data_IF_166112754927
#
_entry.id   IF_166112754927
#
_cell.length_a   1.000
_cell.length_b   1.000
_cell.length_c   1.000
_cell.angle_alpha   90.00
_cell.angle_beta   90.00
_cell.angle_gamma   90.00
#
_symmetry.space_group_name_H-M   'P 1'
#
loop_
_entity.id
_entity.type
_entity.pdbx_description
1 polymer ?
#
# COMPACT_ATOMS: atom_id res chain seq x y z
N UNK A 1 12.76 -1.21 20.80
CA UNK A 1 11.80 -2.20 20.45
C UNK A 1 11.09 -1.54 19.11
N UNK A 2 11.72 -2.62 18.00
CA UNK A 2 10.67 -1.86 16.52
C UNK A 2 9.44 -2.84 16.13
N UNK A 3 8.70 -2.55 15.88
CA UNK A 3 7.74 -3.30 15.02
C UNK A 3 7.20 -3.41 13.77
N UNK A 4 6.71 -4.30 13.44
CA UNK A 4 6.34 -4.01 11.68
C UNK A 4 5.03 -4.78 11.42
N UNK A 5 4.27 -4.05 10.62
CA UNK A 5 2.92 -4.54 10.27
C UNK A 5 3.18 -4.11 8.67
N UNK A 6 2.09 -5.76 8.06
CA UNK A 6 1.56 -5.39 6.75
C UNK A 6 0.83 -5.08 6.75
N UNK A 7 0.10 -4.10 5.82
CA UNK A 7 -1.43 -3.84 5.50
C UNK A 7 -1.82 -4.50 4.01
N UNK A 8 -2.90 -5.26 3.88
CA UNK A 8 -3.37 -5.46 2.51
C UNK A 8 -4.61 -4.81 1.89
N UNK A 9 -4.44 -4.37 1.15
CA UNK A 9 -5.81 -3.78 0.51
C UNK A 9 -6.17 -4.80 -0.92
N UNK A 10 -6.71 -5.53 -1.00
CA UNK A 10 -7.43 -6.35 -1.93
C UNK A 10 -8.53 -5.32 -3.02
N UNK A 11 -8.33 -5.67 -4.27
CA UNK A 11 -8.88 -5.13 -4.79
C UNK A 11 -9.14 -6.28 -6.27
N UNK A 12 -10.67 -6.53 -5.52
CA UNK A 12 -11.31 -7.84 -6.68
C UNK A 12 -12.01 -6.95 -7.82
N UNK A 13 -11.25 -7.10 -9.34
CA UNK A 13 -12.01 -7.25 -10.54
C UNK A 13 -13.58 -7.86 -10.28
N UNK A 14 -14.42 -7.33 -10.09
CA UNK A 14 -15.71 -7.99 -10.06
C UNK A 14 -15.67 -9.37 -11.79
N UNK A 15 -16.31 -10.19 -11.01
CA UNK A 15 -16.11 -11.46 -12.23
C UNK A 15 -17.66 -10.86 -12.86
N UNK A 16 -18.60 -10.50 -12.40
CA UNK A 16 -20.20 -10.33 -12.79
C UNK A 16 -20.34 -9.33 -12.98
N UNK A 17 -19.59 -8.39 -14.01
CA UNK A 17 -19.84 -7.36 -14.60
C UNK A 17 -19.36 -7.77 -16.34
N UNK A 18 -20.56 -8.13 -16.88
CA UNK A 18 -20.63 -8.97 -18.29
C UNK A 18 -20.35 -7.62 -19.68
N UNK A 19 -19.64 -6.75 -18.86
CA UNK A 19 -19.28 -5.32 -19.82
C UNK A 19 -17.96 -4.74 -19.45
N UNK A 20 -17.28 -5.50 -18.57
CA UNK A 20 -15.85 -4.59 -18.14
C UNK A 20 -14.65 -4.88 -19.60
N UNK A 21 -14.95 -4.46 -20.30
CA UNK A 21 -13.97 -4.36 -21.95
C UNK A 21 -12.36 -4.67 -21.51
N UNK A 22 -11.47 -4.75 -22.01
CA UNK A 22 -10.15 -5.16 -21.43
C UNK A 22 -9.75 -3.92 -21.08
N UNK A 23 -10.14 -2.39 -21.82
CA UNK A 23 -9.79 -1.66 -21.45
C UNK A 23 -9.86 -0.93 -20.41
N UNK A 24 -10.95 -1.45 -19.74
CA UNK A 24 -11.32 -1.05 -17.99
C UNK A 24 -10.57 -1.72 -17.33
N UNK A 25 -10.26 -3.01 -17.62
CA UNK A 25 -9.31 -3.76 -16.54
C UNK A 25 -7.93 -3.12 -16.89
N UNK A 26 -7.28 -2.63 -17.85
CA UNK A 26 -6.05 -2.12 -18.10
C UNK A 26 -6.43 -0.61 -17.18
N UNK A 27 -7.13 0.16 -17.35
CA UNK A 27 -7.48 1.49 -17.12
C UNK A 27 -7.20 1.27 -15.24
N UNK A 28 -8.16 0.42 -15.12
CA UNK A 28 -8.13 0.36 -13.34
C UNK A 28 -6.59 -0.49 -12.95
N UNK A 29 -5.61 -1.12 -13.61
CA UNK A 29 -4.49 -1.54 -12.91
C UNK A 29 -4.10 -0.48 -13.31
N UNK A 30 -3.59 0.21 -14.06
CA UNK A 30 -3.28 1.33 -13.82
C UNK A 30 -3.28 3.06 -13.19
N UNK A 31 -5.09 2.79 -12.72
CA UNK A 31 -5.30 3.36 -11.41
C UNK A 31 -4.60 3.30 -10.24
N UNK A 32 -4.72 1.93 -10.13
CA UNK A 32 -4.21 1.39 -8.89
C UNK A 32 -2.60 1.38 -8.93
N UNK A 33 -2.12 0.85 -10.18
CA UNK A 33 -0.57 1.20 -9.79
C UNK A 33 0.16 2.72 -9.55
N UNK A 34 -0.31 4.07 -10.29
CA UNK A 34 -0.36 5.24 -9.82
C UNK A 34 -0.72 5.41 -8.36
N UNK A 35 -1.49 4.96 -7.70
CA UNK A 35 -1.72 5.03 -6.22
C UNK A 35 -0.93 4.90 -5.66
N UNK A 36 -0.36 3.28 -5.93
CA UNK A 36 0.52 2.67 -5.04
C UNK A 36 1.74 3.64 -5.20
N UNK A 37 2.27 4.60 -6.50
CA UNK A 37 3.65 5.41 -6.31
C UNK A 37 3.47 6.45 -5.80
N UNK A 38 2.20 7.32 -5.41
CA UNK A 38 1.87 8.50 -4.74
C UNK A 38 1.58 7.79 -3.76
N UNK A 39 1.04 6.93 -2.97
CA UNK A 39 1.00 6.16 -1.97
C UNK A 39 2.43 6.18 -1.22
N UNK A 40 3.34 5.61 -1.93
CA UNK A 40 4.69 5.38 -1.65
C UNK A 40 5.52 6.40 -1.10
N UNK A 41 5.71 7.50 -2.13
CA UNK A 41 5.89 8.92 -2.20
C UNK A 41 5.62 9.44 -0.53
N UNK A 42 4.24 9.85 -1.12
CA UNK A 42 3.75 10.16 0.81
C UNK A 42 4.44 9.41 1.77
N UNK A 43 4.53 8.01 1.85
CA UNK A 43 5.27 7.35 3.00
C UNK A 43 6.87 7.77 3.29
N UNK A 44 7.35 7.83 1.79
CA UNK A 44 8.55 7.91 2.28
C UNK A 44 8.81 8.96 3.26
N UNK A 45 8.52 10.25 3.01
CA UNK A 45 8.20 11.64 3.39
C UNK A 45 8.39 11.92 5.20
N UNK A 46 7.63 10.76 5.56
CA UNK A 46 7.10 10.66 7.12
C UNK A 46 8.12 10.14 7.59
N UNK A 47 8.69 9.25 6.77
CA UNK A 47 9.64 8.42 7.35
C UNK A 47 10.75 9.13 8.76
N UNK A 48 11.51 8.60 9.74
CA UNK A 48 12.21 9.49 10.71
C UNK A 48 11.54 10.71 11.55
N UNK A 49 10.22 11.09 10.43
CA UNK A 49 9.87 12.43 11.11
C UNK A 49 8.95 12.04 12.49
N UNK A 50 9.01 12.95 13.90
CA UNK A 50 8.26 12.46 14.89
C UNK A 50 6.90 12.80 14.34
N UNK A 51 5.94 11.78 14.57
CA UNK A 51 4.57 11.86 14.23
C UNK A 51 3.94 11.76 15.71
N UNK A 52 3.65 13.49 15.89
CA UNK A 52 2.73 13.78 17.19
C UNK A 52 1.86 13.69 17.28
N UNK A 53 1.05 12.66 17.93
CA UNK A 53 0.00 11.82 17.93
C UNK A 53 -1.26 12.56 18.92
N UNK A 54 -0.80 13.66 19.20
CA UNK A 54 -1.92 14.32 20.07
C UNK A 54 -2.86 14.87 18.90
N UNK A 55 -3.06 15.04 17.60
CA UNK A 55 -3.77 15.20 16.86
C UNK A 55 -5.01 14.01 16.92
N UNK A 56 -4.19 12.75 17.05
CA UNK A 56 -4.97 11.32 16.64
C UNK A 56 -5.31 10.57 17.71
N UNK A 57 -4.82 11.10 19.20
CA UNK A 57 -5.51 10.69 20.22
C UNK A 57 -6.04 11.61 21.32
N UNK A 58 -7.07 12.32 20.82
CA UNK A 58 -8.18 13.01 21.28
C UNK A 58 -7.28 13.93 22.39
N UNK A 59 -6.78 14.77 22.56
CA UNK A 59 -5.87 15.92 22.99
C UNK A 59 -5.36 15.53 24.33
N UNK A 60 -4.17 14.31 24.33
CA UNK A 60 -3.91 13.93 25.60
C UNK A 60 -2.31 14.53 24.99
N UNK A 61 -1.57 15.45 25.82
CA UNK A 61 -0.07 15.79 25.65
C UNK A 61 1.10 14.99 25.30
N UNK A 62 1.52 15.49 24.22
CA UNK A 62 2.48 14.59 23.77
C UNK A 62 4.01 14.94 25.12
N UNK A 63 3.97 13.35 25.49
CA UNK A 63 5.45 13.56 26.30
C UNK A 63 6.71 12.57 25.03
N UNK A 64 7.91 13.05 25.41
CA UNK A 64 8.83 12.48 24.82
C UNK A 64 8.96 11.10 24.70
N UNK A 65 8.42 10.08 25.63
CA UNK A 65 8.08 8.94 25.84
C UNK A 65 6.70 8.30 24.80
N UNK A 66 5.91 9.31 24.35
CA UNK A 66 4.42 8.85 23.28
C UNK A 66 5.22 8.90 21.76
N UNK A 67 6.10 9.65 21.59
CA UNK A 67 6.21 10.17 20.09
C UNK A 67 6.46 8.80 19.52
N UNK A 68 5.45 8.75 18.26
CA UNK A 68 5.64 7.59 17.24
C UNK A 68 6.63 8.14 16.05
N UNK A 69 7.66 7.08 15.83
CA UNK A 69 8.13 7.46 14.48
C UNK A 69 7.98 6.37 13.68
N UNK A 70 7.93 6.69 12.51
CA UNK A 70 8.28 5.21 11.19
C UNK A 70 9.45 5.95 10.50
N UNK A 71 10.06 4.08 10.83
CA UNK A 71 11.00 3.94 10.85
C UNK A 71 11.91 3.16 9.08
N UNK A 72 10.79 2.80 8.61
CA UNK A 72 10.04 2.07 7.22
C UNK A 72 8.87 2.35 7.09
N UNK A 73 8.70 2.86 5.22
CA UNK A 73 7.22 3.08 5.24
C UNK A 73 7.20 2.46 3.34
N UNK A 74 6.36 2.21 3.19
CA UNK A 74 6.23 1.94 2.10
C UNK A 74 4.76 1.08 1.10
N UNK A 75 4.74 1.47 0.03
CA UNK A 75 3.72 0.95 -0.93
C UNK A 75 4.03 0.38 -2.03
N UNK A 76 3.17 -0.91 -2.20
CA UNK A 76 3.65 -2.12 -3.52
C UNK A 76 2.13 -2.37 -4.17
N UNK A 77 2.32 -2.17 -5.52
CA UNK A 77 1.38 -3.06 -6.39
C UNK A 77 1.16 -4.37 -6.67
N UNK A 78 0.64 -5.38 -6.45
CA UNK A 78 0.70 -6.37 -6.87
C UNK A 78 -0.54 -6.99 -7.92
N UNK A 79 -0.03 -7.86 -8.76
CA UNK A 79 -1.05 -8.24 -9.59
C UNK A 79 -1.39 -9.34 -8.96
N UNK A 80 -2.32 -10.21 -9.70
CA UNK A 80 -2.96 -11.68 -10.00
C UNK A 80 -2.24 -12.88 -9.93
N UNK A 81 -1.24 -12.39 -10.02
CA UNK A 81 -0.29 -13.43 -10.67
C UNK A 81 1.01 -13.02 -8.95
N UNK A 82 0.91 -12.10 -8.23
CA UNK A 82 1.90 -11.83 -7.11
C UNK A 82 3.18 -11.64 -7.63
N UNK A 83 3.37 -10.89 -8.66
CA UNK A 83 4.22 -10.21 -9.18
C UNK A 83 4.30 -8.38 -9.02
N UNK A 84 5.67 -8.09 -8.61
CA UNK A 84 5.07 -6.68 -8.24
C UNK A 84 5.18 -5.92 -9.52
N UNK A 85 3.95 -5.10 -9.87
CA UNK A 85 3.94 -4.21 -10.76
C UNK A 85 4.45 -2.55 -10.21
N UNK A 86 5.07 -2.58 -9.08
CA UNK A 86 5.14 -1.31 -8.92
C UNK A 86 6.15 -1.38 -7.66
N UNK A 87 7.59 -0.78 -7.74
CA UNK A 87 8.54 -1.22 -6.92
C UNK A 87 8.24 -0.28 -5.98
N UNK A 88 7.94 0.07 -4.41
CA UNK A 88 8.57 1.36 -4.30
C UNK A 88 9.96 1.16 -3.54
N UNK A 89 10.80 2.23 -4.33
CA UNK A 89 11.86 1.99 -4.34
C UNK A 89 13.02 2.54 -3.39
N UNK A 90 14.17 1.98 -2.58
CA UNK A 90 15.14 2.77 -1.76
C UNK A 90 15.43 1.52 -1.09
N UNK A 91 16.47 0.95 -1.84
CA UNK A 91 18.34 0.73 -1.45
C UNK A 91 18.97 1.87 -1.81
N UNK A 92 19.85 2.52 -1.18
CA UNK A 92 20.35 3.50 -1.27
C UNK A 92 21.49 3.60 -1.55
N UNK A 93 21.77 2.72 -2.84
CA UNK A 93 23.15 2.53 -3.25
C UNK A 93 23.44 2.40 -5.22
N UNK A 94 22.40 2.64 -5.59
CA UNK A 94 22.42 2.75 -6.78
C UNK A 94 21.68 3.88 -7.88
N UNK A 95 22.47 4.11 -8.59
CA UNK A 95 22.51 5.19 -9.34
C UNK A 95 20.98 5.98 -9.83
N UNK A 96 20.95 6.55 -10.05
CA UNK A 96 19.44 7.28 -10.13
C UNK A 96 18.59 7.23 -10.80
N UNK A 97 17.38 6.86 -10.77
CA UNK A 97 16.34 6.31 -11.45
C UNK A 97 15.40 7.56 -11.25
N UNK A 98 15.31 8.72 -12.07
CA UNK A 98 13.93 9.49 -12.28
C UNK A 98 12.68 9.03 -12.38
N UNK A 99 11.89 8.55 -11.18
CA UNK A 99 10.54 7.86 -11.28
C UNK A 99 9.58 9.10 -11.62
N UNK A 100 9.71 10.36 -12.71
CA UNK A 100 8.86 10.88 -13.04
C UNK A 100 7.57 9.90 -13.29
N UNK A 101 6.13 10.60 -12.88
CA UNK A 101 4.92 9.98 -13.32
C UNK A 101 4.90 10.65 -14.74
N UNK A 102 5.73 9.85 -15.62
CA UNK A 102 5.24 9.98 -16.95
C UNK A 102 4.12 8.70 -17.83
N UNK A 103 2.70 9.57 -17.52
CA UNK A 103 1.75 9.18 -18.21
C UNK A 103 2.26 8.74 -19.50
N UNK A 104 2.29 7.77 -19.68
CA UNK A 104 2.31 7.12 -21.52
C UNK A 104 1.20 7.19 -22.15
N UNK A 105 1.20 7.74 -23.27
CA UNK A 105 0.32 6.98 -24.02
C UNK A 105 1.14 6.28 -25.13
N UNK A 106 1.09 4.99 -25.34
CA UNK A 106 1.65 3.97 -26.01
C UNK A 106 3.00 4.13 -26.76
N UNK A 107 4.06 3.77 -26.91
CA UNK A 107 4.56 2.87 -27.89
C UNK A 107 5.61 2.13 -27.47
N UNK A 108 5.74 0.59 -28.05
CA UNK A 108 6.23 -0.40 -27.88
C UNK A 108 7.65 -0.37 -27.84
N UNK A 109 8.35 -1.67 -27.56
CA UNK A 109 9.65 -1.89 -28.17
C UNK A 109 10.89 -1.72 -27.42
N UNK A 110 11.50 -1.51 -26.42
CA UNK A 110 12.53 -2.40 -25.78
C UNK A 110 13.11 -3.25 -24.73
N UNK A 111 12.59 -4.56 -24.10
CA UNK A 111 12.75 -5.02 -22.93
C UNK A 111 13.42 -6.47 -23.13
N UNK A 112 14.49 -6.77 -23.56
CA UNK A 112 15.03 -8.00 -23.10
C UNK A 112 16.66 -8.40 -22.08
N UNK A 113 16.67 -7.31 -21.30
CA UNK A 113 17.51 -7.40 -20.23
C UNK A 113 17.60 -7.18 -18.44
N UNK A 114 16.42 -6.30 -18.52
CA UNK A 114 15.99 -5.79 -16.97
C UNK A 114 14.97 -6.89 -16.12
N UNK A 115 14.75 -7.77 -16.61
CA UNK A 115 13.81 -8.84 -16.34
C UNK A 115 14.22 -10.28 -14.83
N UNK A 116 15.63 -10.03 -14.67
CA UNK A 116 16.14 -11.19 -14.05
C UNK A 116 16.05 -10.57 -12.59
N UNK A 117 15.69 -9.50 -12.20
CA UNK A 117 15.68 -8.97 -10.32
C UNK A 117 14.43 -8.35 -9.88
N UNK A 118 13.27 -9.32 -10.54
CA UNK A 118 11.73 -8.92 -10.09
C UNK A 118 11.59 -10.31 -9.55
N UNK A 119 12.13 -11.07 -9.21
CA UNK A 119 11.65 -12.33 -8.51
C UNK A 119 12.12 -11.92 -7.04
N UNK A 120 12.53 -10.85 -6.25
CA UNK A 120 12.61 -10.41 -4.95
C UNK A 120 11.37 -10.07 -4.25
N UNK A 121 10.69 -10.89 -3.58
CA UNK A 121 9.97 -10.23 -2.24
C UNK A 121 10.56 -9.33 -1.86
N UNK A 122 9.29 -8.46 -1.71
CA UNK A 122 9.65 -6.98 -1.49
C UNK A 122 8.94 -7.26 0.37
N UNK A 123 8.65 -7.82 0.65
CA UNK A 123 8.49 -8.18 1.92
C UNK A 123 8.85 -9.95 1.77
N UNK A 124 10.00 -10.00 2.62
CA UNK A 124 10.52 -11.77 2.79
C UNK A 124 9.57 -12.84 2.75
N UNK A 125 9.26 -13.52 2.17
CA UNK A 125 8.06 -14.46 2.76
C UNK A 125 7.48 -14.54 2.42
N UNK A 126 6.41 -13.35 1.66
CA UNK A 126 4.94 -12.48 1.45
C UNK A 126 4.58 -12.71 -0.13
N UNK A 127 5.19 -13.19 -0.86
CA UNK A 127 4.85 -13.70 -1.87
C UNK A 127 3.85 -14.25 -2.68
N UNK A 128 4.07 -15.63 -2.28
CA UNK A 128 2.85 -16.77 -2.41
C UNK A 128 1.45 -16.35 -1.52
N UNK A 129 1.95 -15.64 0.19
CA UNK A 129 1.02 -16.54 1.22
C UNK A 129 0.32 -15.56 1.55
N UNK A 130 0.70 -14.00 0.93
CA UNK A 130 -0.37 -13.20 0.65
C UNK A 130 -1.86 -13.33 0.04
N UNK A 131 -1.57 -14.33 -1.10
CA UNK A 131 -3.30 -14.75 -1.35
C UNK A 131 -3.92 -15.59 -0.99
N UNK A 132 -3.40 -16.33 -0.03
CA UNK A 132 -3.75 -17.37 0.66
C UNK A 132 -4.90 -16.54 1.79
N UNK A 133 -3.61 -15.88 2.57
CA UNK A 133 -4.43 -15.39 3.67
C UNK A 133 -5.82 -13.84 2.97
N UNK A 134 -5.55 -13.04 1.83
CA UNK A 134 -6.68 -13.08 1.47
C UNK A 134 -7.44 -13.45 1.30
N UNK A 135 -7.90 -14.77 0.32
CA UNK A 135 -8.75 -15.45 0.26
C UNK A 135 -9.69 -16.41 1.33
N UNK A 136 -8.28 -16.44 2.38
CA UNK A 136 -9.26 -16.91 3.65
C UNK A 136 -9.73 -16.80 4.56
N UNK A 137 -9.01 -14.69 4.60
CA UNK A 137 -9.76 -14.41 5.62
C UNK A 137 -10.31 -12.63 5.76
N UNK A 138 -9.75 -12.10 4.58
CA UNK A 138 -10.52 -11.28 3.79
C UNK A 138 -11.58 -11.66 2.93
N UNK A 139 -11.98 -12.24 1.92
CA UNK A 139 -13.06 -12.77 1.33
C UNK A 139 -13.60 -13.76 1.67
N UNK A 140 -14.09 -14.36 2.85
CA UNK A 140 -14.73 -15.11 2.90
C UNK A 140 -15.40 -16.07 1.80
N UNK A 141 -15.42 -16.87 1.25
CA UNK A 141 -16.43 -17.78 0.36
C UNK A 141 -17.74 -17.90 1.28
N UNK A 142 -18.23 -17.78 0.25
CA UNK A 142 -19.83 -17.72 1.26
C UNK A 142 -20.43 -18.95 0.59
N UNK A 143 -19.60 -19.99 0.90
CA UNK A 143 -19.88 -21.63 0.59
C UNK A 143 -20.30 -22.06 1.49
N UNK A 144 -21.05 -21.97 2.93
CA UNK A 144 -21.66 -22.44 3.71
C UNK A 144 -22.75 -22.89 3.43
N UNK A 145 -23.31 -23.59 2.64
CA UNK A 145 -23.80 -24.56 2.59
C UNK A 145 -24.15 -25.68 1.00
N UNK A 146 -23.12 -26.22 0.78
CA UNK A 146 -24.14 -27.85 -0.11
C UNK A 146 -22.86 -28.66 0.07
N UNK A 147 -23.44 -30.20 1.13
CA UNK A 147 -22.81 -31.29 1.17
C UNK A 147 -22.66 -31.96 -0.43
N UNK A 148 -22.33 -32.32 -0.41
CA UNK A 148 -21.72 -34.05 -1.01
C UNK A 148 -21.40 -33.48 -3.10
N UNK A 149 -19.74 -33.74 -2.89
CA UNK A 149 -19.51 -34.52 -4.01
C UNK A 149 -17.94 -34.66 -4.58
N UNK A 150 -17.60 -35.70 -4.71
CA UNK A 150 -16.24 -35.81 -4.81
C UNK A 150 -15.31 -34.95 -6.51
N UNK A 151 -15.96 -33.79 -6.03
CA UNK A 151 -15.48 -32.55 -7.01
C UNK A 151 -13.91 -31.99 -6.54
N UNK A 152 -12.75 -32.07 -7.11
CA UNK A 152 -11.47 -31.30 -7.33
C UNK A 152 -12.08 -29.85 -6.57
N UNK A 153 -11.59 -29.15 -5.52
CA UNK A 153 -11.82 -28.19 -5.04
C UNK A 153 -11.04 -27.28 -5.67
N UNK A 154 -11.57 -26.38 -6.91
CA UNK A 154 -10.80 -25.67 -7.46
C UNK A 154 -10.73 -24.39 -6.83
N UNK A 155 -9.78 -24.02 -5.65
CA UNK A 155 -9.62 -23.25 -4.71
C UNK A 155 -9.09 -22.27 -5.81
N UNK A 156 -10.78 -21.16 -5.32
CA UNK A 156 -10.89 -19.57 -5.49
C UNK A 156 -9.60 -18.53 -5.61
N UNK A 157 -9.32 -19.14 -6.97
CA UNK A 157 -8.12 -18.40 -7.08
C UNK A 157 -8.43 -16.73 -7.37
N UNK A 158 -7.25 -16.16 -6.66
CA UNK A 158 -7.53 -14.51 -6.56
C UNK A 158 -7.10 -13.69 -7.92
N UNK A 159 -8.40 -13.33 -8.57
CA UNK A 159 -8.03 -12.79 -9.73
C UNK A 159 -7.98 -11.15 -9.73
N UNK A 160 -7.42 -10.78 -8.36
CA UNK A 160 -7.28 -9.17 -8.83
C UNK A 160 -6.20 -8.75 -8.39
N UNK A 161 -5.94 -7.47 -7.85
CA UNK A 161 -4.75 -6.77 -7.54
C UNK A 161 -4.97 -6.66 -6.00
N UNK A 162 -3.45 -6.31 -5.44
CA UNK A 162 -3.32 -5.83 -4.08
C UNK A 162 -2.44 -5.02 -3.87
N UNK A 163 -2.47 -3.78 -3.10
CA UNK A 163 -2.44 -3.15 -2.59
C UNK A 163 -1.33 -3.22 -1.33
N UNK A 164 0.17 -3.05 -0.92
CA UNK A 164 0.82 -3.36 0.41
C UNK A 164 1.36 -2.76 0.61
N UNK A 165 0.79 -2.27 2.05
CA UNK A 165 1.85 -1.03 2.77
C UNK A 165 2.62 -1.69 3.65
N UNK A 166 4.23 -1.59 3.79
CA UNK A 166 4.81 -2.43 5.09
C UNK A 166 4.94 -0.51 5.68
N UNK A 167 5.05 -1.06 7.38
CA UNK A 167 4.92 -0.06 8.30
C UNK A 167 5.75 -0.52 9.29
N UNK A 168 7.11 -0.27 9.59
CA UNK A 168 8.07 -0.42 10.54
C UNK A 168 8.02 0.81 11.47
N UNK A 169 7.74 0.66 13.13
CA UNK A 169 7.90 1.50 13.61
C UNK A 169 8.94 1.68 14.82
N UNK A 170 9.14 2.22 15.52
CA UNK A 170 9.49 2.41 16.99
C UNK A 170 8.41 1.74 17.97
N UNK A 171 6.82 2.53 17.54
CA UNK A 171 5.58 2.23 18.36
C UNK A 171 4.57 2.86 17.33
N UNK A 172 3.57 1.68 17.80
CA UNK A 172 2.10 2.18 17.31
C UNK A 172 1.25 2.47 18.17
N UNK A 173 0.24 3.01 18.09
CA UNK A 173 -0.93 3.49 18.99
C UNK A 173 -1.70 2.85 18.56
N UNK A 174 -3.16 2.26 19.36
CA UNK A 174 -3.91 1.62 18.67
C UNK A 174 -4.99 2.37 17.76
N UNK A 175 -5.01 1.16 16.68
CA UNK A 175 -5.55 1.79 15.39
C UNK A 175 -4.69 2.77 14.34
N UNK A 176 -3.24 2.78 14.37
CA UNK A 176 -2.59 3.94 14.06
C UNK A 176 -2.40 3.99 13.01
N UNK A 177 -1.66 2.25 12.35
CA UNK A 177 -1.63 1.53 11.18
C UNK A 177 -2.76 1.62 10.19
N UNK A 178 -3.91 1.35 11.14
CA UNK A 178 -5.22 1.49 9.88
C UNK A 178 -5.20 2.77 9.31
N UNK A 179 -5.41 4.29 10.19
CA UNK A 179 -5.35 5.24 10.12
C UNK A 179 -4.16 6.09 8.83
N UNK A 180 -3.38 5.88 9.47
CA UNK A 180 -1.91 6.32 8.18
C UNK A 180 -2.73 5.62 6.78
N UNK A 181 -2.85 4.43 6.76
CA UNK A 181 -2.96 3.72 5.41
C UNK A 181 -4.58 3.90 4.77
N UNK A 182 -5.93 4.28 5.50
CA UNK A 182 -6.34 4.97 5.00
C UNK A 182 -6.64 6.35 4.61
N UNK A 183 -6.17 7.30 4.86
CA UNK A 183 -6.15 8.73 5.00
C UNK A 183 -4.86 8.78 3.35
N UNK A 184 -3.36 7.84 4.00
CA UNK A 184 -2.75 7.83 2.32
C UNK A 184 -2.57 7.43 1.59
N UNK A 185 -4.25 6.54 1.58
CA UNK A 185 -5.07 5.43 0.12
C UNK A 185 -6.29 6.67 -0.28
N UNK A 186 -6.37 7.40 0.50
CA UNK A 186 -7.75 8.47 0.10
C UNK A 186 -6.70 10.02 -0.48
N UNK A 187 -5.85 10.02 0.24
CA UNK A 187 -5.11 11.35 -0.57
C UNK A 187 -4.29 10.60 -1.90
N UNK A 188 -3.79 9.66 -1.78
CA UNK A 188 -3.27 9.44 -3.07
C UNK A 188 -4.81 9.05 -4.05
N UNK A 189 -5.50 8.67 -3.88
CA UNK A 189 -6.68 8.00 -4.72
C UNK A 189 -6.95 10.03 -5.43
N UNK A 190 -7.04 10.76 -4.40
CA UNK A 190 -7.44 12.31 -4.98
C UNK A 190 -6.64 12.49 -5.84
N UNK A 191 -5.40 13.04 -5.43
CA UNK A 191 -4.25 12.68 -6.16
C UNK A 191 -4.65 12.30 -7.56
N UNK A 192 -4.68 11.26 -7.83
CA UNK A 192 -5.07 9.98 -8.93
C UNK A 192 -5.93 10.71 -9.26
N UNK A 193 -6.95 10.80 -8.81
CA UNK A 193 -8.16 11.53 -9.81
C UNK A 193 -8.17 12.98 -10.19
N UNK A 194 -7.07 13.70 -9.43
CA UNK A 194 -7.05 14.89 -10.11
C UNK A 194 -6.22 15.22 -11.43
N UNK A 195 -5.44 14.10 -11.86
CA UNK A 195 -4.63 13.77 -12.75
C UNK A 195 -5.18 12.87 -14.16
N UNK A 196 -6.22 12.53 -13.60
CA UNK A 196 -7.16 12.15 -15.04
C UNK A 196 -7.88 13.37 -15.26
N UNK A 197 -8.13 13.61 -14.66
CA UNK A 197 -9.10 15.06 -15.06
C UNK A 197 -8.30 16.08 -15.37
N UNK A 198 -7.27 16.56 -15.45
CA UNK A 198 -6.39 17.37 -15.75
C UNK A 198 -5.57 16.91 -16.61
N UNK A 199 -4.84 15.79 -16.78
CA UNK A 199 -4.22 15.73 -17.89
C UNK A 199 -2.21 15.41 -17.51
N UNK A 200 -2.25 16.05 -16.88
CA UNK A 200 -0.59 16.08 -16.26
C UNK A 200 -0.12 17.22 -15.07
N UNK A 201 0.80 16.85 -14.03
CA UNK A 201 0.88 17.41 -13.06
C UNK A 201 2.31 17.73 -13.38
N UNK A 202 2.66 18.86 -12.91
CA UNK A 202 3.90 19.61 -12.97
C UNK A 202 4.88 18.68 -11.94
N UNK A 203 5.99 19.05 -12.07
CA UNK A 203 6.65 18.79 -10.92
C UNK A 203 6.54 19.72 -10.01
N UNK A 204 6.17 21.00 -10.37
CA UNK A 204 5.94 22.13 -9.13
C UNK A 204 4.69 21.63 -8.27
N UNK A 205 3.30 21.30 -9.07
CA UNK A 205 2.28 20.69 -8.23
C UNK A 205 2.14 19.32 -7.92
N UNK A 206 3.12 18.58 -8.17
CA UNK A 206 3.17 17.47 -7.22
C UNK A 206 4.63 17.52 -6.20
N UNK A 207 5.32 18.94 -6.29
CA UNK A 207 5.97 19.07 -5.08
C UNK A 207 5.01 19.85 -4.11
N UNK A 208 4.15 20.94 -4.27
CA UNK A 208 3.08 21.38 -3.79
C UNK A 208 2.16 20.74 -2.97
N UNK A 209 1.93 19.52 -3.64
CA UNK A 209 0.88 18.37 -3.11
C UNK A 209 1.59 17.50 -1.94
N UNK A 210 3.02 17.06 -2.70
CA UNK A 210 3.55 16.29 -1.28
C UNK A 210 4.58 17.44 -0.09
N UNK A 211 4.18 18.55 -0.18
CA UNK A 211 4.86 19.34 0.81
C UNK A 211 3.35 19.41 1.56
N UNK A 212 2.03 19.72 1.04
CA UNK A 212 0.80 19.93 1.78
C UNK A 212 0.51 18.03 2.75
N UNK A 213 0.58 17.46 2.03
CA UNK A 213 0.20 16.22 2.38
C UNK A 213 0.07 16.25 3.66
N UNK A 214 1.11 16.31 4.25
CA UNK A 214 1.62 15.89 5.68
C UNK A 214 0.29 16.66 6.27
N UNK A 215 0.09 18.41 6.49
CA UNK A 215 -1.03 18.85 7.01
C UNK A 215 -2.32 17.99 6.20
N UNK A 216 -2.47 17.84 5.41
CA UNK A 216 -3.57 16.88 4.75
C UNK A 216 -4.10 15.42 5.29
N UNK A 217 -3.24 15.10 5.32
CA UNK A 217 -3.36 13.38 6.03
C UNK A 217 -3.38 13.97 7.63
N UNK A 218 -2.77 14.84 8.32
CA UNK A 218 -2.60 15.35 9.80
C UNK A 218 -4.23 15.60 10.36
N UNK A 219 -4.91 16.75 9.05
CA UNK A 219 -5.88 17.03 8.79
C UNK A 219 -6.99 16.03 8.70
N UNK A 220 -7.11 14.71 7.53
CA UNK A 220 -7.91 14.05 7.48
C UNK A 220 -7.48 13.49 9.06
N UNK A 221 -6.85 12.91 9.43
CA UNK A 221 -6.71 11.76 10.86
C UNK A 221 -7.65 12.53 11.91
N UNK A 222 -7.06 14.10 11.88
CA UNK A 222 -8.21 14.53 13.13
C UNK A 222 -9.61 15.06 12.62
N UNK A 223 -9.66 15.10 11.32
CA UNK A 223 -11.08 14.99 11.16
C UNK A 223 -12.17 13.99 11.18
N UNK A 224 -11.81 13.08 11.66
CA UNK A 224 -11.84 11.49 12.08
C UNK A 224 -12.77 10.53 11.19
N UNK A 225 -11.55 10.34 9.95
CA UNK A 225 -11.70 9.40 9.17
C UNK A 225 -11.62 8.19 9.63
N UNK A 226 -12.72 7.34 9.54
CA UNK A 226 -12.59 5.89 10.16
C UNK A 226 -10.70 5.00 9.87
N UNK A 227 -10.64 4.44 10.33
CA UNK A 227 -9.58 3.83 10.55
C UNK A 227 -10.00 3.15 9.26
N UNK A 228 -9.00 2.20 8.14
CA UNK A 228 -9.12 1.04 7.45
C UNK A 228 -10.05 0.07 7.94
N UNK A 229 -10.58 -0.98 7.40
CA UNK A 229 -11.19 -2.49 8.03
C UNK A 229 -10.00 -2.62 8.86
N UNK A 230 -10.34 -4.00 9.50
CA UNK A 230 -9.03 -4.62 10.46
C UNK A 230 -8.61 -6.13 9.75
N UNK A 231 -9.38 -6.51 8.78
CA UNK A 231 -9.11 -7.69 8.26
C UNK A 231 -7.93 -7.85 7.34
N UNK A 232 -7.06 -6.36 6.64
CA UNK A 232 -6.65 -6.39 5.81
C UNK A 232 -4.80 -6.66 6.75
N UNK A 233 -4.90 -6.36 8.16
CA UNK A 233 -3.83 -5.91 8.81
C UNK A 233 -3.17 -7.08 9.53
N UNK A 234 -1.59 -7.41 9.36
CA UNK A 234 -0.70 -8.31 9.85
C UNK A 234 -0.13 -7.93 10.62
N UNK A 235 0.56 -8.39 11.48
CA UNK A 235 1.81 -8.38 12.60
C UNK A 235 2.67 -8.99 11.69
N UNK A 236 4.21 -7.90 11.35
CA UNK A 236 5.00 -8.80 10.59
C UNK A 236 6.06 -9.56 11.40
N UNK A 237 6.53 -8.62 12.24
CA UNK A 237 7.97 -8.50 12.91
C UNK A 237 8.03 -7.93 13.98
N UNK A 238 8.90 -8.28 15.24
CA UNK A 238 9.48 -7.71 16.04
C UNK A 238 11.19 -7.58 15.82
N UNK A 239 11.71 -6.25 15.96
CA UNK A 239 12.92 -6.26 16.26
C UNK A 239 13.36 -5.67 18.05
N UNK A 240 14.45 -6.53 18.47
CA UNK A 240 14.14 -5.80 19.79
C UNK A 240 15.59 -5.34 19.52
N UNK A 241 16.22 -4.35 19.87
CA UNK A 241 17.33 -4.13 20.19
C UNK A 241 18.42 -4.22 20.89
N UNK A 242 19.31 -5.23 20.43
CA UNK A 242 20.19 -5.79 21.19
C UNK A 242 21.15 -5.23 22.17
N UNK A 243 21.30 -3.72 22.41
CA UNK A 243 21.46 -3.06 23.21
C UNK A 243 20.87 -3.47 24.87
N UNK A 244 19.62 -3.37 24.23
CA UNK A 244 18.47 -3.96 25.88
C UNK A 244 18.50 -5.29 26.02
N UNK A 245 19.12 -5.84 25.33
CA UNK A 245 18.57 -7.30 25.88
C UNK A 245 19.86 -8.01 26.54
N UNK A 246 20.99 -6.94 27.14
CA UNK A 246 21.73 -7.67 27.84
C UNK A 246 21.87 -6.69 29.55
#
# INVERSE_FOLDING_TARGET
>A
VAREYIYLVPLLFSSQGSCSSEKNRKEEQERFKNIAIVANKMLQQVINKPTDYIGMSSGKLSSKNTVCTLLKAGCWCYDCDGQVMVTGGSDSSRHGNNNNIHFTTDDDDDKTAAMEETKKDVVPGFGEKWKEHVTSEILPTSSSHQHNSDHKEEKEQFTGQCLVFQLKGNRFLRRMVRKIVNSVLQEAEDVVSFYCKNGTMTEELEKEWIHQWEERVQEKIRSGNGPAPPGGLLFWSLEVDPTIAN
#
